data_IF_655563326359
#
_entry.id   IF_655563326359
#
_cell.length_a   1.000
_cell.length_b   1.000
_cell.length_c   1.000
_cell.angle_alpha   90.00
_cell.angle_beta   90.00
_cell.angle_gamma   90.00
#
_symmetry.space_group_name_H-M   'P 1'
#
loop_
_entity.id
_entity.type
_entity.pdbx_description
1 polymer ?
#
# COMPACT_ATOMS: atom_id res chain seq x y z
N UNK A 1 19.85 -16.90 102.56
CA UNK A 1 20.12 -17.62 101.11
C UNK A 1 19.23 -17.61 99.54
N UNK A 2 19.55 -17.58 98.34
CA UNK A 2 18.92 -17.67 97.04
C UNK A 2 18.42 -16.70 96.87
N UNK A 3 18.79 -16.25 95.19
CA UNK A 3 18.29 -15.21 94.71
C UNK A 3 16.99 -15.25 93.86
N UNK A 4 16.48 -14.10 93.11
CA UNK A 4 15.39 -14.30 91.71
C UNK A 4 15.96 -13.63 90.81
N UNK A 5 16.14 -13.38 89.89
CA UNK A 5 16.32 -12.71 88.75
C UNK A 5 15.46 -11.97 88.24
N UNK A 6 16.12 -10.93 87.36
CA UNK A 6 14.70 -9.46 86.56
C UNK A 6 15.88 -9.92 85.23
N UNK A 7 14.84 -9.26 84.28
CA UNK A 7 14.85 -9.67 82.96
C UNK A 7 15.25 -8.51 82.20
N UNK A 8 16.44 -8.11 81.51
CA UNK A 8 16.82 -6.70 80.60
C UNK A 8 16.29 -6.67 79.51
N UNK A 9 15.73 -5.29 79.51
CA UNK A 9 15.00 -4.81 77.70
C UNK A 9 16.28 -4.70 76.73
N UNK A 10 16.19 -5.30 75.53
CA UNK A 10 17.07 -5.20 73.72
C UNK A 10 16.56 -4.01 73.94
N UNK A 11 17.38 -3.52 73.09
CA UNK A 11 17.77 -2.33 72.65
C UNK A 11 17.31 -2.46 71.26
N UNK A 12 16.12 -1.88 70.21
CA UNK A 12 15.69 -1.42 68.84
C UNK A 12 16.96 -1.58 68.02
N UNK A 13 16.22 -2.41 66.58
CA UNK A 13 17.51 -3.06 65.83
C UNK A 13 17.69 -1.52 64.85
N UNK A 14 18.83 -1.14 64.31
CA UNK A 14 19.58 -0.09 63.40
C UNK A 14 18.88 0.07 61.69
N UNK A 15 17.57 -0.98 61.84
CA UNK A 15 16.85 -1.17 60.40
C UNK A 15 15.72 0.16 59.95
N UNK A 16 15.85 1.18 61.20
CA UNK A 16 14.73 1.98 60.87
C UNK A 16 15.57 3.07 60.31
N UNK A 17 16.97 3.41 60.39
CA UNK A 17 18.13 4.52 60.31
C UNK A 17 18.15 4.45 58.63
N UNK A 18 18.65 3.38 58.13
CA UNK A 18 19.33 3.17 56.96
C UNK A 18 18.15 3.24 55.97
N UNK A 19 16.45 3.30 56.02
CA UNK A 19 15.73 3.64 55.12
C UNK A 19 15.49 5.16 55.36
N UNK A 20 15.44 5.97 56.38
CA UNK A 20 15.41 7.34 56.13
C UNK A 20 16.36 7.78 55.27
N UNK A 21 17.36 7.12 55.35
CA UNK A 21 18.64 8.34 53.97
C UNK A 21 18.36 7.45 52.73
N UNK A 22 17.72 6.49 52.51
CA UNK A 22 17.02 6.08 50.95
C UNK A 22 16.71 6.80 50.52
N UNK A 23 15.19 7.38 50.94
CA UNK A 23 14.06 8.00 50.71
C UNK A 23 14.85 9.34 50.67
N UNK A 24 15.20 10.05 51.72
CA UNK A 24 15.91 11.69 51.49
C UNK A 24 16.96 11.48 50.33
N UNK A 25 18.05 10.49 50.02
CA UNK A 25 19.05 10.23 48.65
C UNK A 25 17.47 10.21 47.52
N UNK A 26 16.73 9.91 47.57
CA UNK A 26 15.75 9.01 46.24
C UNK A 26 15.24 10.43 45.98
N UNK A 27 14.63 11.21 47.16
CA UNK A 27 13.50 12.25 46.77
C UNK A 27 14.84 13.28 45.91
N UNK A 28 16.18 13.56 46.63
CA UNK A 28 16.90 14.88 46.57
C UNK A 28 17.10 14.22 44.48
N UNK A 29 17.52 12.76 44.04
CA UNK A 29 17.53 12.62 42.82
C UNK A 29 16.51 12.66 41.86
N UNK A 30 15.53 12.63 42.36
CA UNK A 30 14.18 12.83 41.90
C UNK A 30 13.79 14.46 41.41
N UNK A 31 14.37 15.29 42.06
CA UNK A 31 14.29 16.60 42.26
C UNK A 31 15.51 17.14 41.17
N UNK A 32 16.29 16.73 40.87
CA UNK A 32 17.99 17.17 40.09
C UNK A 32 17.18 16.32 38.66
N UNK A 33 16.57 15.41 38.43
CA UNK A 33 16.09 14.81 37.33
C UNK A 33 15.08 15.46 36.75
N UNK A 34 13.93 15.83 37.55
CA UNK A 34 12.73 16.92 36.98
C UNK A 34 13.75 18.12 36.53
N UNK A 35 14.53 18.82 37.39
CA UNK A 35 15.52 19.55 37.03
C UNK A 35 16.07 20.12 35.71
N UNK A 36 16.67 18.98 35.38
CA UNK A 36 17.53 18.57 34.40
C UNK A 36 16.48 18.35 33.28
N UNK A 37 15.07 18.03 33.63
CA UNK A 37 14.43 18.00 32.32
C UNK A 37 13.40 19.28 32.06
N UNK A 38 13.64 19.82 33.13
CA UNK A 38 13.01 21.73 32.53
C UNK A 38 14.00 22.33 32.08
N UNK A 39 15.35 22.09 32.66
CA UNK A 39 16.33 22.97 31.56
C UNK A 39 16.38 22.35 30.35
N UNK A 40 16.41 20.90 29.79
CA UNK A 40 16.14 20.59 28.62
C UNK A 40 14.69 21.06 27.63
N UNK A 41 13.78 21.06 28.57
CA UNK A 41 12.55 22.26 27.88
C UNK A 41 12.88 23.24 27.30
N UNK A 42 13.22 23.67 28.50
CA UNK A 42 13.43 25.34 28.29
C UNK A 42 14.92 25.34 27.32
N UNK A 43 15.53 24.34 26.90
CA UNK A 43 16.46 24.70 26.24
C UNK A 43 16.50 24.19 25.16
N UNK A 44 15.42 23.68 24.85
CA UNK A 44 14.92 23.09 23.49
C UNK A 44 15.16 24.12 22.46
N UNK A 45 15.67 24.27 20.97
CA UNK A 45 15.58 25.16 20.03
C UNK A 45 13.62 25.36 19.86
N UNK A 46 13.70 26.87 20.21
CA UNK A 46 12.06 27.22 20.02
C UNK A 46 11.70 26.46 18.96
N UNK A 47 10.68 25.33 18.76
CA UNK A 47 9.82 24.85 18.01
C UNK A 47 9.24 26.41 17.12
N UNK A 48 9.59 27.08 15.95
CA UNK A 48 8.99 28.18 16.07
C UNK A 48 6.91 27.83 15.69
N UNK A 49 6.91 28.93 16.72
CA UNK A 49 5.48 29.21 17.27
C UNK A 49 4.75 30.15 15.95
N UNK A 50 5.15 29.53 14.77
CA UNK A 50 4.75 30.25 13.91
C UNK A 50 3.34 28.70 12.98
N UNK A 51 3.14 28.17 14.29
CA UNK A 51 1.64 27.42 14.18
C UNK A 51 0.90 28.25 14.51
N UNK A 52 1.02 29.74 14.73
CA UNK A 52 0.12 30.86 14.78
C UNK A 52 -1.38 30.47 13.95
N UNK A 53 -2.68 30.84 14.58
CA UNK A 53 -3.46 30.95 14.49
C UNK A 53 -4.29 29.59 13.11
N UNK A 54 -3.61 28.93 12.06
CA UNK A 54 -4.07 28.47 10.71
C UNK A 54 -4.57 26.69 11.23
N UNK A 55 -4.23 26.51 12.39
CA UNK A 55 -5.22 25.09 12.68
C UNK A 55 -6.32 24.68 13.14
N UNK A 56 -6.77 26.00 14.09
CA UNK A 56 -8.16 25.60 14.37
C UNK A 56 -9.17 26.30 13.23
N UNK A 57 -9.18 26.92 11.96
CA UNK A 57 -10.05 27.28 11.13
C UNK A 57 -9.95 26.12 10.07
N UNK A 58 -10.72 25.61 10.12
CA UNK A 58 -10.77 24.47 8.38
C UNK A 58 -10.36 25.37 6.88
N UNK A 59 -9.35 26.21 6.97
CA UNK A 59 -9.08 27.21 5.86
C UNK A 59 -8.50 26.15 5.32
N UNK A 60 -8.75 25.89 4.05
CA UNK A 60 -8.42 24.85 2.80
C UNK A 60 -6.69 25.89 2.44
N UNK A 61 -6.11 24.85 2.10
CA UNK A 61 -4.69 25.51 1.73
C UNK A 61 -5.22 26.56 0.13
N UNK A 62 -4.50 27.43 0.23
CA UNK A 62 -4.49 28.68 -0.53
C UNK A 62 -5.01 28.47 -2.48
N UNK A 63 -4.07 27.47 -2.26
CA UNK A 63 -3.72 26.58 -3.85
C UNK A 63 -3.13 25.62 -3.74
N UNK A 64 -4.14 24.26 -4.35
CA UNK A 64 -3.76 23.03 -4.94
C UNK A 64 -2.37 22.60 -5.78
N UNK A 65 -1.45 21.63 -5.30
CA UNK A 65 -0.80 21.24 -5.77
C UNK A 65 -1.45 20.43 -7.55
N UNK A 66 -2.41 20.18 -7.26
CA UNK A 66 -3.20 18.92 -8.26
C UNK A 66 -4.63 19.93 -8.55
N UNK A 67 -5.02 19.58 -9.83
CA UNK A 67 -6.51 19.76 -10.13
C UNK A 67 -7.46 18.35 -9.65
N UNK A 68 -8.36 18.37 -8.76
CA UNK A 68 -8.88 16.97 -8.63
C UNK A 68 -10.21 17.58 -8.99
N UNK A 69 -10.49 15.95 -8.93
CA UNK A 69 -12.20 16.38 -9.88
C UNK A 69 -12.99 14.81 -8.85
N UNK A 70 -13.92 14.76 -8.71
CA UNK A 70 -15.16 13.75 -8.50
C UNK A 70 -15.55 12.87 -9.44
N UNK A 71 -15.13 11.64 -9.51
CA UNK A 71 -15.83 10.59 -10.31
C UNK A 71 -16.98 10.15 -9.66
N UNK A 72 -17.89 10.38 -10.61
CA UNK A 72 -19.80 9.61 -10.26
C UNK A 72 -19.78 10.24 -8.33
N UNK A 73 -19.33 11.82 -8.27
CA UNK A 73 -19.59 12.27 -7.07
C UNK A 73 -19.10 11.16 -5.77
N UNK A 74 -18.14 10.72 -5.81
CA UNK A 74 -17.81 9.65 -5.00
C UNK A 74 -16.11 9.40 -4.81
N UNK A 75 -15.74 9.14 -5.84
CA UNK A 75 -14.02 8.73 -6.01
C UNK A 75 -13.22 10.16 -6.62
N UNK A 76 -12.16 9.98 -6.24
CA UNK A 76 -11.06 10.91 -6.87
C UNK A 76 -10.40 10.86 -7.62
N UNK A 77 -10.08 11.90 -8.72
CA UNK A 77 -8.89 11.61 -9.71
C UNK A 77 -8.07 12.85 -10.25
N UNK A 78 -6.89 13.02 -10.28
CA UNK A 78 -6.17 14.08 -10.43
C UNK A 78 -6.48 14.41 -11.90
N UNK A 79 -7.06 15.50 -12.31
CA UNK A 79 -7.37 15.60 -13.69
C UNK A 79 -6.02 15.70 -14.62
N UNK A 80 -6.01 14.79 -15.89
CA UNK A 80 -4.97 14.41 -17.09
C UNK A 80 -5.61 13.79 -17.95
N UNK A 81 -4.71 13.82 -19.13
CA UNK A 81 -5.19 14.01 -20.56
C UNK A 81 -4.39 12.37 -20.89
N UNK A 82 -4.92 11.28 -21.58
CA UNK A 82 -4.15 10.17 -22.22
C UNK A 82 -2.74 10.57 -22.76
N UNK A 83 -1.92 10.28 -23.03
CA UNK A 83 -0.46 10.38 -23.55
C UNK A 83 -0.89 9.90 -25.60
N UNK A 84 -1.92 8.32 -25.17
CA UNK A 84 -1.98 8.17 -26.37
C UNK A 84 -3.42 7.46 -26.10
N UNK A 85 -4.40 6.96 -27.55
CA UNK A 85 -5.80 6.08 -27.23
C UNK A 85 -5.22 4.95 -26.89
N UNK A 86 -6.23 4.02 -26.33
CA UNK A 86 -5.64 2.64 -26.18
C UNK A 86 -5.12 1.98 -27.40
N UNK A 87 -6.03 1.82 -28.76
CA UNK A 87 -5.77 1.27 -29.64
C UNK A 87 -4.24 1.69 -29.65
N UNK A 88 -4.30 2.97 -29.64
CA UNK A 88 -3.03 3.63 -29.97
C UNK A 88 -1.30 2.85 -29.68
N UNK A 89 -2.11 2.70 -28.42
CA UNK A 89 -1.28 1.77 -26.70
C UNK A 89 -1.07 0.66 -27.38
N UNK A 90 -1.74 0.07 -28.01
CA UNK A 90 -1.95 -1.84 -28.26
C UNK A 90 -1.36 -1.76 -29.77
N UNK A 91 -1.41 -1.21 -30.28
CA UNK A 91 -0.19 -1.20 -31.81
C UNK A 91 1.24 -0.90 -31.34
N UNK A 92 1.44 0.32 -30.71
CA UNK A 92 2.79 0.31 -30.20
C UNK A 92 3.62 -1.32 -29.19
N UNK A 93 2.89 -1.58 -28.32
CA UNK A 93 3.40 -2.40 -27.33
C UNK A 93 3.15 -3.50 -28.40
N UNK A 94 2.50 -4.11 -28.70
CA UNK A 94 2.17 -5.41 -29.53
C UNK A 94 2.00 -6.58 -28.03
N UNK A 95 1.02 -6.56 -27.19
CA UNK A 95 1.14 -7.47 -26.32
C UNK A 95 -0.38 -7.47 -25.99
N UNK A 96 -1.38 -7.02 -26.48
CA UNK A 96 -2.66 -6.86 -26.19
C UNK A 96 -3.36 -8.69 -26.80
N UNK A 97 -3.05 -8.95 -28.00
CA UNK A 97 -3.26 -10.38 -28.29
C UNK A 97 -4.35 -10.83 -28.83
N UNK A 98 -5.41 -11.55 -27.53
CA UNK A 98 -6.58 -11.97 -27.62
C UNK A 98 -7.34 -10.60 -27.45
N UNK A 99 -6.84 -10.25 -26.23
CA UNK A 99 -7.45 -9.25 -25.07
C UNK A 99 -8.66 -8.39 -25.83
N UNK A 100 -9.17 -7.38 -25.18
CA UNK A 100 -9.95 -5.86 -25.55
C UNK A 100 -9.23 -4.99 -26.10
N UNK A 101 -9.33 -3.58 -26.51
CA UNK A 101 -8.17 -2.92 -26.13
C UNK A 101 -8.07 -2.19 -25.20
N UNK A 102 -6.97 -2.09 -25.18
CA UNK A 102 -6.81 -1.30 -23.77
C UNK A 102 -5.83 -2.65 -22.86
N UNK A 103 -6.48 -3.71 -22.83
CA UNK A 103 -5.82 -4.97 -22.23
C UNK A 103 -4.74 -5.58 -22.48
N UNK A 104 -3.73 -6.61 -22.10
CA UNK A 104 -2.68 -7.44 -21.58
C UNK A 104 -3.06 -8.62 -22.09
N UNK A 105 -2.70 -9.40 -22.79
CA UNK A 105 -2.91 -10.98 -22.71
C UNK A 105 -1.77 -11.58 -21.58
N UNK A 106 -2.09 -12.54 -20.54
CA UNK A 106 -1.26 -12.75 -20.02
C UNK A 106 -1.45 -14.29 -19.49
N UNK A 107 -0.38 -14.85 -20.32
CA UNK A 107 -0.85 -16.68 -20.62
C UNK A 107 0.38 -16.85 -20.49
N UNK A 108 0.89 -18.52 -19.29
CA UNK A 108 2.18 -19.17 -19.15
C UNK A 108 1.14 -19.79 -17.73
N UNK A 109 2.59 -20.52 -17.43
CA UNK A 109 2.54 -21.28 -16.22
C UNK A 109 3.01 -20.35 -14.51
N UNK A 110 1.91 -20.61 -14.01
CA UNK A 110 1.86 -19.70 -12.36
C UNK A 110 2.49 -20.88 -11.50
N UNK A 111 4.02 -20.41 -10.96
CA UNK A 111 4.21 -21.04 -9.60
C UNK A 111 3.35 -21.09 -8.92
N UNK A 112 2.99 -22.49 -7.99
CA UNK A 112 2.10 -22.34 -6.85
C UNK A 112 2.66 -22.53 -5.97
N UNK A 113 2.35 -22.16 -4.59
CA UNK A 113 2.50 -22.23 -2.91
C UNK A 113 2.71 -24.19 -3.12
N UNK A 114 3.83 -24.07 -2.53
CA UNK A 114 3.56 -25.76 -2.21
C UNK A 114 3.15 -26.26 -1.16
N UNK A 115 2.40 -27.54 -1.25
CA UNK A 115 1.06 -28.22 -0.26
C UNK A 115 1.53 -28.03 1.09
N UNK A 116 0.92 -27.74 1.67
CA UNK A 116 1.84 -27.92 3.09
C UNK A 116 2.14 -29.18 3.32
N UNK A 117 3.30 -29.48 3.85
CA UNK A 117 3.30 -30.72 4.55
C UNK A 117 2.92 -31.21 5.78
N UNK A 118 2.71 -30.44 6.71
CA UNK A 118 2.06 -30.53 8.13
C UNK A 118 0.88 -29.33 8.00
N UNK A 119 0.08 -29.50 9.06
CA UNK A 119 -0.52 -28.60 9.47
C UNK A 119 0.04 -27.32 10.25
N UNK A 120 -0.13 -26.39 9.57
CA UNK A 120 0.38 -24.92 9.93
C UNK A 120 2.15 -24.31 9.38
N UNK A 121 2.32 -25.10 8.39
CA UNK A 121 3.43 -25.43 7.39
C UNK A 121 3.02 -24.23 6.29
N UNK A 122 3.40 -22.99 6.41
CA UNK A 122 2.77 -21.95 5.53
C UNK A 122 4.34 -21.98 5.26
N UNK A 123 4.88 -22.89 4.01
CA UNK A 123 5.82 -22.35 2.90
C UNK A 123 5.13 -21.35 2.07
N UNK A 124 4.27 -20.42 1.85
CA UNK A 124 4.31 -19.80 0.79
C UNK A 124 5.35 -19.18 0.25
N UNK A 125 5.74 -19.10 -1.70
CA UNK A 125 6.48 -18.48 -2.69
C UNK A 125 7.27 -17.38 -1.68
N UNK A 126 6.23 -16.18 -1.28
CA UNK A 126 6.74 -15.28 -0.41
C UNK A 126 7.88 -15.52 0.46
N UNK A 127 7.37 -16.37 1.58
CA UNK A 127 8.14 -17.13 2.64
C UNK A 127 9.63 -17.23 2.43
N UNK A 128 9.38 -18.23 1.11
CA UNK A 128 10.46 -18.64 -0.01
C UNK A 128 11.26 -17.72 -0.48
N UNK A 129 10.76 -16.95 -1.14
CA UNK A 129 11.98 -15.58 -1.16
C UNK A 129 12.37 -15.07 -0.35
N UNK A 130 11.82 -14.66 0.58
CA UNK A 130 12.25 -13.71 1.63
C UNK A 130 14.06 -14.59 2.08
N UNK A 131 13.98 -16.10 2.09
CA UNK A 131 15.21 -16.63 2.96
C UNK A 131 16.20 -16.65 1.71
N UNK A 132 16.24 -15.69 0.41
CA UNK A 132 17.07 -15.34 -0.53
C UNK A 132 17.35 -13.92 -0.69
N UNK A 133 16.72 -13.29 0.07
CA UNK A 133 16.52 -11.41 0.53
C UNK A 133 18.51 -11.76 0.70
N UNK A 134 19.75 -10.76 -0.12
CA UNK A 134 21.05 -10.65 -0.17
C UNK A 134 20.98 -8.85 0.47
N UNK A 135 20.06 -8.46 0.33
CA UNK A 135 20.23 -6.75 0.83
C UNK A 135 19.17 -6.62 1.30
N UNK A 136 19.34 -6.10 2.85
CA UNK A 136 18.18 -5.95 3.04
C UNK A 136 18.09 -4.32 3.84
N UNK A 137 16.74 -3.83 3.06
CA UNK A 137 16.60 -2.74 3.36
C UNK A 137 16.20 -2.43 5.44
N UNK A 138 14.80 -2.95 5.21
CA UNK A 138 14.23 -3.14 6.70
C UNK A 138 14.13 -4.54 6.84
N UNK A 139 14.18 -5.13 8.13
CA UNK A 139 13.88 -6.88 8.63
C UNK A 139 12.73 -6.65 9.30
N UNK A 140 12.36 -4.94 9.77
CA UNK A 140 11.28 -4.96 10.91
C UNK A 140 10.02 -4.61 9.66
N UNK A 141 8.52 -5.10 10.36
CA UNK A 141 7.39 -4.66 9.10
C UNK A 141 7.52 -3.12 9.21
N UNK A 142 7.33 -2.80 7.51
CA UNK A 142 6.89 -3.56 6.78
C UNK A 142 8.35 -3.53 5.86
N UNK A 143 8.94 -5.18 6.08
CA UNK A 143 9.85 -6.04 5.52
C UNK A 143 10.33 -5.76 3.99
N UNK A 144 11.30 -4.90 3.88
CA UNK A 144 11.75 -4.48 2.44
C UNK A 144 13.38 -5.30 1.96
N UNK A 145 13.41 -6.02 0.50
CA UNK A 145 14.49 -6.31 0.70
C UNK A 145 15.06 -5.34 -0.77
N UNK A 146 16.50 -5.02 -0.67
CA UNK A 146 16.74 -4.36 -1.67
C UNK A 146 17.31 -5.12 -2.78
N UNK A 147 17.72 -6.89 -2.64
CA UNK A 147 17.93 -7.67 -3.75
C UNK A 147 18.19 -9.23 -3.29
N UNK A 148 17.22 -9.76 -4.35
CA UNK A 148 17.31 -10.74 -3.77
C UNK A 148 18.08 -11.92 -4.98
N UNK A 149 18.85 -12.59 -3.89
CA UNK A 149 19.49 -13.90 -5.02
C UNK A 149 18.92 -14.63 -6.57
N UNK A 150 18.77 -14.23 -7.32
CA UNK A 150 17.88 -14.78 -8.27
C UNK A 150 18.39 -16.50 -8.72
N UNK A 151 19.69 -16.59 -8.19
CA UNK A 151 20.33 -18.07 -8.74
C UNK A 151 19.94 -18.50 -7.21
N UNK A 152 19.65 -18.64 -6.51
CA UNK A 152 19.30 -19.58 -5.29
C UNK A 152 17.88 -19.52 -5.56
N UNK A 153 16.84 -18.89 -5.50
CA UNK A 153 15.49 -18.66 -6.05
C UNK A 153 15.25 -19.69 -7.20
N UNK A 154 15.94 -19.36 -8.40
CA UNK A 154 16.05 -20.33 -9.20
C UNK A 154 15.90 -21.98 -9.22
N UNK A 155 16.89 -22.23 -8.17
CA UNK A 155 17.24 -23.58 -7.85
C UNK A 155 16.03 -24.14 -7.14
N UNK A 156 15.61 -23.10 -5.74
CA UNK A 156 14.85 -23.21 -4.74
C UNK A 156 13.13 -23.19 -5.19
N UNK A 157 13.29 -22.74 -6.24
CA UNK A 157 11.76 -23.16 -7.18
C UNK A 157 11.74 -23.71 -8.20
N UNK A 158 12.78 -24.60 -8.58
CA UNK A 158 12.71 -25.34 -10.02
C UNK A 158 11.37 -26.09 -9.61
N UNK A 159 11.39 -27.02 -8.98
CA UNK A 159 10.42 -28.54 -8.66
C UNK A 159 8.98 -27.61 -8.30
N UNK A 160 8.66 -26.48 -8.07
CA UNK A 160 7.12 -25.84 -7.53
C UNK A 160 6.37 -26.36 -8.47
N UNK A 161 5.37 -26.92 -8.46
CA UNK A 161 4.11 -26.93 -9.16
C UNK A 161 4.09 -26.04 -9.81
N UNK A 162 2.95 -26.23 -10.92
CA UNK A 162 2.56 -24.85 -11.74
C UNK A 162 1.39 -25.36 -12.34
N UNK A 163 0.53 -24.19 -12.81
CA UNK A 163 -1.10 -24.40 -13.23
C UNK A 163 -0.94 -23.10 -14.73
N UNK A 164 -1.70 -23.65 -15.51
CA UNK A 164 -1.87 -22.95 -16.60
C UNK A 164 -2.74 -21.61 -16.30
N UNK A 165 -2.44 -20.30 -16.61
CA UNK A 165 -3.23 -18.93 -16.69
C UNK A 165 -3.27 -18.46 -17.70
N UNK A 166 -4.68 -17.99 -18.12
CA UNK A 166 -4.88 -17.18 -19.54
C UNK A 166 -6.15 -16.60 -19.16
N UNK A 167 -5.78 -15.34 -19.12
CA UNK A 167 -6.54 -14.24 -19.07
C UNK A 167 -6.21 -12.82 -19.87
N UNK A 168 -7.41 -11.80 -19.33
CA UNK A 168 -6.71 -10.19 -20.10
C UNK A 168 -7.03 -9.87 -18.61
N UNK A 169 -5.95 -8.66 -18.92
CA UNK A 169 -5.57 -7.46 -17.40
C UNK A 169 -5.66 -5.82 -18.07
N UNK A 170 -6.06 -5.39 -17.72
CA UNK A 170 -5.90 -4.02 -17.62
C UNK A 170 -4.45 -3.56 -17.87
N UNK A 171 -4.00 -2.84 -18.96
CA UNK A 171 -2.69 -3.04 -18.84
C UNK A 171 -1.72 -1.58 -17.94
N UNK A 172 -2.64 -0.69 -17.23
CA UNK A 172 -2.65 0.32 -16.49
C UNK A 172 -3.68 0.39 -15.10
N UNK A 173 -3.38 0.56 -14.41
CA UNK A 173 -4.47 1.55 -13.45
C UNK A 173 -5.82 1.72 -13.58
N UNK A 174 -7.29 1.33 -13.14
CA UNK A 174 -7.90 2.11 -13.63
C UNK A 174 -8.49 3.67 -13.62
N UNK A 175 -8.48 4.44 -14.51
CA UNK A 175 -9.23 3.80 -15.81
C UNK A 175 -8.11 3.11 -17.03
N UNK A 176 -7.52 2.73 -16.74
CA UNK A 176 -6.36 1.78 -17.72
C UNK A 176 -6.28 2.84 -18.80
N UNK A 177 -5.39 3.62 -18.57
CA UNK A 177 -4.79 4.76 -20.07
C UNK A 177 -3.92 5.28 -19.72
N UNK A 178 -2.86 5.08 -20.32
CA UNK A 178 -1.34 5.59 -20.04
C UNK A 178 -1.42 7.39 -20.12
N UNK A 179 -0.98 7.92 -18.56
CA UNK A 179 -1.03 9.22 -18.23
C UNK A 179 -1.83 9.59 -17.78
N UNK A 180 -2.57 9.34 -17.61
CA UNK A 180 -4.08 9.21 -17.10
C UNK A 180 -3.75 9.01 -15.40
N UNK A 181 -4.05 9.73 -14.31
CA UNK A 181 -3.78 9.22 -12.90
C UNK A 181 -5.23 8.58 -12.51
N UNK A 182 -4.39 6.98 -11.30
CA UNK A 182 -5.43 6.00 -11.02
C UNK A 182 -6.69 6.97 -10.10
N UNK A 183 -7.67 6.26 -10.49
CA UNK A 183 -9.10 6.66 -9.70
C UNK A 183 -8.51 6.08 -8.32
N UNK A 184 -9.26 7.12 -7.47
CA UNK A 184 -8.37 6.62 -6.17
C UNK A 184 -10.09 6.47 -4.94
N UNK A 185 -9.52 5.99 -3.77
CA UNK A 185 -10.34 6.10 -2.74
C UNK A 185 -11.81 5.52 -2.99
N UNK A 186 -11.53 4.13 -3.50
CA UNK A 186 -12.69 3.48 -3.87
C UNK A 186 -12.73 2.17 -2.97
N UNK A 187 -14.12 1.37 -2.72
CA UNK A 187 -14.24 0.37 -1.89
C UNK A 187 -13.87 -0.82 -2.93
N UNK A 188 -14.10 -2.12 -2.63
CA UNK A 188 -13.66 -3.09 -3.37
C UNK A 188 -15.25 -3.33 -3.83
N UNK A 189 -16.84 -3.19 -3.39
CA UNK A 189 -17.95 -3.62 -4.35
C UNK A 189 -17.53 -2.25 -5.16
N UNK A 190 -17.53 -0.59 -5.14
CA UNK A 190 -17.43 0.34 -5.99
C UNK A 190 -16.58 0.20 -7.19
N UNK A 191 -15.10 -0.76 -6.24
CA UNK A 191 -14.59 -0.93 -7.90
C UNK A 191 -14.17 -2.71 -8.62
N UNK A 192 -15.19 -3.09 -7.84
CA UNK A 192 -16.03 -4.19 -8.75
C UNK A 192 -17.35 -3.74 -10.03
N UNK A 193 -18.50 -2.57 -8.89
CA UNK A 193 -19.15 -1.99 -10.14
C UNK A 193 -18.69 -1.65 -11.44
N UNK A 194 -16.97 -0.64 -11.08
CA UNK A 194 -16.57 0.38 -12.15
C UNK A 194 -16.32 -1.25 -13.18
N UNK A 195 -15.56 -2.38 -13.03
CA UNK A 195 -15.19 -3.03 -13.53
C UNK A 195 -16.24 -3.54 -14.64
N UNK A 196 -17.48 -4.02 -14.14
CA UNK A 196 -18.20 -4.65 -14.73
C UNK A 196 -19.44 -3.93 -15.42
N UNK A 197 -19.43 -2.26 -15.47
CA UNK A 197 -20.13 -1.39 -16.15
C UNK A 197 -18.95 -1.42 -17.52
N UNK A 198 -17.76 -1.65 -17.47
CA UNK A 198 -16.70 -1.97 -18.73
C UNK A 198 -16.91 -3.14 -19.36
N UNK A 199 -17.78 -4.40 -18.80
CA UNK A 199 -18.36 -5.31 -19.22
C UNK A 199 -17.23 -5.90 -18.45
N UNK A 200 -15.99 -6.12 -17.66
CA UNK A 200 -14.87 -6.75 -17.37
C UNK A 200 -15.18 -7.18 -16.14
N UNK A 201 -14.25 -7.69 -15.08
CA UNK A 201 -14.49 -7.91 -13.71
C UNK A 201 -13.66 -7.38 -12.64
N UNK A 202 -13.27 -7.06 -11.31
CA UNK A 202 -11.92 -7.22 -10.74
C UNK A 202 -11.01 -8.24 -10.59
N UNK A 203 -9.56 -8.19 -10.68
CA UNK A 203 -9.07 -9.06 -11.17
C UNK A 203 -8.65 -9.73 -10.01
N UNK A 204 -8.99 -11.17 -9.69
CA UNK A 204 -8.78 -12.08 -8.40
C UNK A 204 -6.99 -11.99 -8.37
N UNK A 205 -6.79 -12.64 -7.52
CA UNK A 205 -5.47 -12.18 -6.70
C UNK A 205 -4.14 -13.37 -7.32
N UNK A 206 -4.75 -14.19 -7.74
CA UNK A 206 -3.95 -15.07 -8.79
C UNK A 206 -3.24 -14.44 -9.95
N UNK A 207 -4.30 -13.75 -10.98
CA UNK A 207 -4.49 -13.72 -11.96
C UNK A 207 -3.37 -11.98 -11.76
N UNK A 208 -3.58 -11.55 -10.48
CA UNK A 208 -2.65 -9.96 -10.55
C UNK A 208 -1.31 -10.40 -9.98
N UNK A 209 -1.03 -11.38 -9.24
CA UNK A 209 0.28 -12.18 -8.64
C UNK A 209 0.86 -12.44 -10.23
N UNK A 210 0.27 -13.67 -10.97
CA UNK A 210 0.91 -13.97 -12.20
C UNK A 210 0.81 -12.84 -12.90
N UNK A 211 0.53 -11.92 -13.20
CA UNK A 211 0.79 -10.64 -14.03
C UNK A 211 1.60 -9.79 -13.53
N UNK A 212 2.07 -9.79 -12.33
CA UNK A 212 3.36 -8.94 -12.34
C UNK A 212 4.65 -10.05 -12.06
N UNK A 213 4.14 -11.17 -11.33
CA UNK A 213 5.87 -11.84 -11.45
C UNK A 213 6.24 -12.78 -12.59
N UNK A 214 5.48 -13.08 -13.38
CA UNK A 214 5.52 -14.00 -14.66
C UNK A 214 5.83 -15.40 -14.05
N UNK A 215 6.35 -16.43 -15.14
CA UNK A 215 6.62 -17.96 -14.72
C UNK A 215 7.85 -18.15 -14.38
N UNK A 216 8.87 -16.97 -13.68
CA UNK A 216 10.38 -17.50 -12.78
C UNK A 216 9.73 -16.63 -11.48
N UNK A 217 8.22 -16.67 -10.98
CA UNK A 217 7.42 -15.75 -9.32
C UNK A 217 8.70 -15.21 -9.38
N UNK A 218 9.03 -13.67 -9.93
CA UNK A 218 10.04 -12.80 -10.02
C UNK A 218 9.40 -12.04 -8.27
N UNK A 219 10.04 -11.56 -7.68
CA UNK A 219 9.66 -10.78 -6.28
C UNK A 219 8.96 -9.41 -6.86
N UNK A 220 9.83 -8.40 -7.73
CA UNK A 220 9.18 -7.62 -8.19
C UNK A 220 9.27 -7.30 -9.54
N UNK A 221 8.24 -7.13 -10.49
CA UNK A 221 7.89 -7.01 -12.02
C UNK A 221 8.94 -7.15 -13.31
N UNK A 222 9.65 -6.26 -12.60
CA UNK A 222 11.44 -5.70 -13.37
C UNK A 222 12.16 -6.77 -12.89
N UNK A 223 12.31 -8.00 -12.28
CA UNK A 223 13.44 -8.50 -11.70
C UNK A 223 13.52 -8.77 -9.99
N UNK A 224 14.92 -8.97 -9.80
CA UNK A 224 14.61 -9.25 -8.47
C UNK A 224 15.93 -8.17 -7.52
N UNK A 225 15.86 -6.98 -8.25
CA UNK A 225 16.62 -5.89 -7.56
C UNK A 225 15.51 -5.19 -7.44
N UNK A 226 15.22 -3.99 -6.37
CA UNK A 226 14.27 -3.15 -5.96
C UNK A 226 14.36 -2.28 -6.46
N UNK A 227 14.53 -1.22 -7.13
CA UNK A 227 14.46 0.16 -7.66
C UNK A 227 13.46 1.58 -8.14
N UNK A 228 13.91 2.46 -6.62
CA UNK A 228 12.97 3.20 -6.48
C UNK A 228 12.54 4.50 -8.01
N UNK A 229 13.49 4.15 -9.19
CA UNK A 229 13.47 4.81 -10.35
C UNK A 229 13.01 3.92 -11.48
N UNK A 230 12.85 2.46 -11.04
CA UNK A 230 11.38 1.13 -11.63
C UNK A 230 10.47 1.84 -11.47
N UNK A 231 9.72 1.85 -10.10
CA UNK A 231 8.36 1.75 -10.07
C UNK A 231 8.68 3.11 -9.09
N UNK A 232 7.45 3.95 -8.89
CA UNK A 232 6.67 4.60 -7.65
C UNK A 232 6.26 3.81 -6.59
N UNK A 233 7.67 3.96 -5.68
CA UNK A 233 7.91 3.50 -4.30
C UNK A 233 9.16 4.18 -3.42
N UNK A 234 8.96 3.77 -2.14
CA UNK A 234 9.55 4.41 -1.31
C UNK A 234 9.59 5.70 -0.79
N UNK A 235 8.17 6.68 -1.16
CA UNK A 235 8.20 7.72 -1.05
C UNK A 235 8.03 7.75 0.66
N UNK A 236 8.61 8.98 0.83
CA UNK A 236 8.50 9.29 2.57
C UNK A 236 7.06 8.92 3.08
N UNK A 237 6.96 8.74 4.32
CA UNK A 237 5.35 8.55 4.72
C UNK A 237 4.63 9.96 5.79
N UNK A 238 3.81 10.15 5.42
CA UNK A 238 3.24 11.48 5.75
C UNK A 238 2.12 10.99 6.85
N UNK A 239 2.07 11.59 7.94
CA UNK A 239 0.76 11.04 9.04
C UNK A 239 -0.32 12.12 8.01
N UNK A 240 -1.42 11.63 8.26
CA UNK A 240 -2.64 11.79 7.89
C UNK A 240 -3.52 12.57 9.37
N UNK A 241 -4.22 13.67 8.45
CA UNK A 241 -5.30 13.90 9.47
C UNK A 241 -6.48 12.96 8.73
N UNK A 242 -7.06 12.13 10.04
CA UNK A 242 -8.19 11.25 9.44
C UNK A 242 -9.39 11.93 9.57
N UNK A 243 -9.96 13.18 10.40
CA UNK A 243 -11.39 13.79 10.50
C UNK A 243 -11.42 14.94 9.07
N UNK A 244 -9.98 14.66 8.31
CA UNK A 244 -10.01 15.73 7.28
C UNK A 244 -10.82 14.97 5.63
N UNK A 245 -10.62 13.48 6.21
CA UNK A 245 -11.05 12.43 4.89
C UNK A 245 -12.71 12.56 5.03
N UNK A 246 -13.26 12.94 5.93
CA UNK A 246 -14.36 12.82 6.28
C UNK A 246 -15.38 14.16 6.13
N UNK A 247 -16.56 14.15 5.09
CA UNK A 247 -16.76 13.42 4.41
C UNK A 247 -16.02 13.17 3.22
N UNK A 248 -16.11 12.09 2.64
CA UNK A 248 -15.29 11.54 1.63
C UNK A 248 -15.39 12.57 0.31
N UNK A 249 -16.09 13.18 0.03
CA UNK A 249 -16.09 14.04 -0.73
C UNK A 249 -16.31 15.70 -1.06
N UNK A 250 -15.26 16.05 0.52
CA UNK A 250 -15.80 17.21 0.88
C UNK A 250 -14.11 17.92 0.28
N UNK A 251 -14.35 19.19 0.42
CA UNK A 251 -13.38 19.76 0.48
C UNK A 251 -12.09 19.79 1.21
N UNK A 252 -12.25 19.08 2.42
CA UNK A 252 -11.02 19.59 3.44
C UNK A 252 -10.34 17.63 2.65
N UNK A 253 -11.09 16.56 2.76
CA UNK A 253 -10.67 15.41 2.07
C UNK A 253 -10.18 15.81 0.63
N UNK A 254 -10.45 16.50 -0.46
CA UNK A 254 -9.29 17.29 -1.38
C UNK A 254 -8.22 17.75 -0.98
N UNK A 255 -8.40 18.52 -0.01
CA UNK A 255 -7.00 18.75 0.23
C UNK A 255 -6.18 18.40 1.38
N UNK A 256 -6.47 17.79 1.71
CA UNK A 256 -5.70 16.14 2.31
C UNK A 256 -4.91 15.40 1.58
N UNK A 257 -5.80 15.02 0.77
CA UNK A 257 -5.11 14.15 -0.26
C UNK A 257 -4.53 15.10 -1.46
N UNK A 258 -4.44 15.97 -1.50
CA UNK A 258 -3.80 16.98 -2.27
C UNK A 258 -2.10 17.16 -1.88
N UNK A 259 -2.79 17.38 -0.10
CA UNK A 259 -1.43 17.14 0.36
C UNK A 259 -0.56 16.14 0.47
N UNK A 260 -1.16 14.57 0.64
CA UNK A 260 -0.87 13.38 0.86
C UNK A 260 0.04 13.08 -0.54
N UNK A 261 -0.59 12.75 -1.90
CA UNK A 261 -0.05 12.91 -3.23
C UNK A 261 1.28 12.25 -3.26
N UNK A 262 1.64 11.39 -3.33
CA UNK A 262 3.21 11.09 -4.21
C UNK A 262 3.01 9.95 -5.26
N UNK A 263 1.77 9.50 -5.71
CA UNK A 263 1.65 8.54 -6.79
C UNK A 263 1.54 9.90 -8.30
N UNK A 264 2.18 8.92 -9.04
CA UNK A 264 2.46 9.22 -10.61
C UNK A 264 0.77 8.95 -11.42
N UNK A 265 0.82 9.38 -12.62
CA UNK A 265 -0.06 8.56 -13.78
C UNK A 265 0.38 7.72 -14.25
N UNK A 266 -0.56 6.93 -14.53
CA UNK A 266 -0.10 5.44 -14.88
C UNK A 266 0.87 5.30 -16.13
N UNK A 267 1.83 4.17 -15.86
CA UNK A 267 3.01 4.40 -17.21
C UNK A 267 3.94 5.85 -17.24
N UNK A 268 3.86 6.50 -16.06
CA UNK A 268 5.11 7.10 -15.74
C UNK A 268 6.43 6.60 -15.37
N UNK A 269 6.25 5.19 -15.16
CA UNK A 269 7.60 4.76 -15.38
C UNK A 269 7.56 3.92 -15.83
N UNK A 270 8.01 4.20 -16.95
CA UNK A 270 8.53 2.97 -18.30
C UNK A 270 9.20 1.61 -17.61
N UNK A 271 10.24 2.03 -16.91
CA UNK A 271 10.87 0.24 -16.07
C UNK A 271 9.91 -0.27 -15.64
N UNK A 272 8.53 0.18 -14.85
CA UNK A 272 7.97 -0.37 -13.84
C UNK A 272 6.86 -1.15 -15.10
N UNK A 273 7.34 -2.36 -15.52
CA UNK A 273 6.71 -2.96 -16.41
C UNK A 273 7.11 -4.63 -16.39
N UNK A 274 6.07 -5.55 -15.58
CA UNK A 274 5.91 -6.67 -15.55
C UNK A 274 6.34 -7.51 -17.30
N UNK A 275 6.65 -9.17 -16.65
CA UNK A 275 7.17 -9.53 -17.67
C UNK A 275 6.03 -9.66 -18.93
N UNK A 276 5.01 -9.67 -18.88
CA UNK A 276 4.04 -9.49 -20.13
C UNK A 276 3.79 -7.70 -20.28
N UNK A 277 3.99 -7.24 -20.14
CA UNK A 277 3.80 -5.88 -20.66
C UNK A 277 2.97 -4.92 -19.56
N UNK A 278 2.04 -5.46 -18.32
CA UNK A 278 1.30 -4.61 -17.41
C UNK A 278 2.48 -3.90 -16.16
N UNK A 279 2.19 -2.21 -16.36
CA UNK A 279 2.58 -1.31 -15.66
C UNK A 279 1.86 -1.14 -14.40
N UNK A 280 2.67 -0.63 -13.69
CA UNK A 280 2.55 -0.20 -12.32
C UNK A 280 2.36 -1.41 -10.95
N UNK A 281 2.21 -2.78 -11.63
CA UNK A 281 2.06 -3.79 -10.73
C UNK A 281 2.40 -3.43 -9.32
N UNK A 282 3.52 -2.81 -9.12
CA UNK A 282 4.07 -2.27 -7.65
C UNK A 282 4.03 -1.28 -7.26
N UNK A 283 3.99 -0.62 -6.31
CA UNK A 283 4.21 1.19 -5.92
C UNK A 283 3.14 1.81 -6.41
N UNK A 284 2.93 2.82 -6.69
CA UNK A 284 1.73 4.01 -7.03
C UNK A 284 0.58 3.82 -6.35
N UNK A 285 0.00 2.83 -6.78
CA UNK A 285 -1.10 2.38 -5.40
C UNK A 285 -1.60 1.17 -5.33
N UNK A 286 -2.11 1.03 -3.80
CA UNK A 286 -2.35 -0.75 -3.65
C UNK A 286 -3.83 -0.65 -4.28
N UNK A 287 -4.09 -2.35 -5.13
CA UNK A 287 -4.87 -2.53 -6.14
C UNK A 287 -6.03 -3.69 -5.33
N UNK A 288 -7.18 -3.02 -5.07
CA UNK A 288 -8.15 -4.12 -4.96
C UNK A 288 -7.93 -5.50 -5.86
N UNK A 289 -8.06 -6.61 -5.05
CA UNK A 289 -8.04 -7.66 -6.15
C UNK A 289 -9.37 -8.92 -5.31
N UNK A 290 -10.16 -9.83 -6.19
CA UNK A 290 -10.82 -10.72 -5.22
C UNK A 290 -9.66 -12.22 -4.80
N UNK A 291 -10.02 -12.22 -3.69
CA UNK A 291 -9.45 -13.82 -2.70
C UNK A 291 -9.96 -14.62 -3.09
N UNK A 292 -8.77 -15.31 -3.44
CA UNK A 292 -8.88 -17.16 -4.05
C UNK A 292 -8.80 -17.78 -2.94
N UNK A 293 -8.67 -17.45 -1.70
CA UNK A 293 -8.72 -17.81 -0.79
C UNK A 293 -9.89 -18.32 -0.24
N UNK A 294 -9.91 -19.72 0.27
CA UNK A 294 -11.68 -20.47 1.12
C UNK A 294 -11.64 -19.72 2.46
N UNK A 295 -12.52 -19.65 3.18
CA UNK A 295 -12.35 -19.14 4.27
C UNK A 295 -12.14 -17.86 5.00
N UNK A 296 -11.68 -17.25 3.89
CA UNK A 296 -11.03 -15.65 4.32
C UNK A 296 -12.28 -14.60 3.52
N UNK A 297 -12.00 -13.45 4.00
CA UNK A 297 -12.61 -12.41 3.15
C UNK A 297 -12.63 -12.64 1.69
N UNK A 298 -13.96 -11.93 1.11
CA UNK A 298 -13.51 -11.97 -0.35
C UNK A 298 -12.69 -10.65 -1.25
N UNK A 299 -12.12 -9.89 -0.28
CA UNK A 299 -10.91 -8.54 -0.82
C UNK A 299 -9.51 -8.71 -0.14
N UNK A 300 -8.52 -8.73 -1.33
CA UNK A 300 -7.28 -7.66 -0.50
C UNK A 300 -6.75 -7.25 -0.98
N UNK A 301 -5.74 -6.29 -1.12
CA UNK A 301 -5.42 -5.53 -1.84
C UNK A 301 -3.73 -5.80 -2.18
N UNK A 302 -3.23 -5.55 -3.29
CA UNK A 302 -1.74 -6.06 -4.06
C UNK A 302 -1.04 -4.95 -4.64
N UNK A 303 -0.22 -4.94 -4.61
CA UNK A 303 1.24 -4.48 -5.13
C UNK A 303 1.34 -3.32 -4.36
N UNK A 304 0.79 -3.11 -3.26
CA UNK A 304 1.64 -1.77 -2.10
C UNK A 304 1.18 -0.17 -2.76
N UNK A 305 1.35 0.65 -2.38
CA UNK A 305 1.01 2.22 -2.73
C UNK A 305 2.94 2.72 -2.89
N UNK A 306 2.78 3.71 -3.21
CA UNK A 306 4.20 4.65 -3.31
C UNK A 306 5.10 4.71 -2.50
N UNK A 307 4.16 4.32 -0.98
CA UNK A 307 5.06 4.89 0.51
C UNK A 307 6.32 3.65 0.47
N UNK A 308 6.51 3.42 1.52
CA UNK A 308 8.19 2.63 1.96
C UNK A 308 6.83 0.86 2.59
N UNK A 309 6.67 0.63 2.05
CA UNK A 309 5.98 -0.84 1.82
C UNK A 309 5.97 -1.80 1.59
N UNK A 310 5.61 -3.02 1.53
CA UNK A 310 6.18 -4.56 0.92
C UNK A 310 6.48 -4.52 -0.86
N UNK A 311 5.31 -3.67 -1.34
CA UNK A 311 5.87 -3.25 -2.75
C UNK A 311 6.38 -4.17 -3.69
N UNK A 312 6.10 -5.98 -3.43
CA UNK A 312 6.60 -6.74 -4.25
C UNK A 312 4.63 -7.71 -5.08
N UNK A 313 5.32 -8.59 -5.83
CA UNK A 313 4.41 -9.34 -6.73
C UNK A 313 3.18 -10.06 -5.55
N UNK A 314 4.24 -10.92 -4.70
CA UNK A 314 2.80 -11.75 -4.01
C UNK A 314 2.28 -11.01 -2.79
N UNK A 315 3.47 -10.60 -1.47
CA UNK A 315 2.61 -10.05 -0.73
C UNK A 315 1.04 -9.35 -0.87
N UNK A 316 0.32 -9.13 0.15
CA UNK A 316 -1.39 -8.81 0.81
C UNK A 316 -1.44 -8.17 1.25
N UNK A 317 -2.37 -7.46 1.61
CA UNK A 317 -3.14 -6.54 2.97
C UNK A 317 -4.26 -7.28 2.38
N UNK A 318 -4.46 -7.95 4.11
CA UNK A 318 -6.15 -8.84 3.97
C UNK A 318 -6.36 -8.32 5.39
N UNK A 319 -6.36 -7.00 6.19
CA UNK A 319 -6.79 -6.82 7.09
C UNK A 319 -7.64 -6.02 7.06
N UNK A 320 -8.02 -5.54 5.68
CA UNK A 320 -9.49 -4.03 5.84
C UNK A 320 -10.49 -5.43 4.94
N UNK A 321 -11.61 -5.00 5.69
CA UNK A 321 -13.12 -4.75 4.86
C UNK A 321 -13.22 -4.58 3.45
N UNK A 322 -14.58 -5.05 3.05
CA UNK A 322 -14.88 -4.59 1.60
C UNK A 322 -15.10 -3.06 1.37
N UNK A 323 -15.44 -2.64 2.77
CA UNK A 323 -15.66 -1.19 2.42
C UNK A 323 -14.96 -0.03 3.44
N UNK A 324 -13.43 -0.59 2.86
CA UNK A 324 -12.13 0.10 3.61
C UNK A 324 -12.02 1.21 2.33
N UNK A 325 -11.90 2.04 2.56
CA UNK A 325 -11.35 3.44 1.34
C UNK A 325 -10.37 4.29 1.98
N UNK A 326 -9.03 4.44 0.82
CA UNK A 326 -8.50 5.29 1.00
C UNK A 326 -7.31 5.95 0.11
N UNK A 327 -6.81 6.97 0.45
CA UNK A 327 -6.26 8.27 -0.72
C UNK A 327 -5.18 7.61 -1.06
N UNK A 328 -4.97 5.82 -0.98
CA UNK A 328 -4.07 5.44 -1.71
C UNK A 328 -3.99 3.80 -1.99
N UNK A 329 -5.53 4.04 -2.65
CA UNK A 329 -5.97 2.70 -3.39
C UNK A 329 -6.76 2.10 -4.11
N UNK A 330 -6.65 2.15 -5.23
CA UNK A 330 -7.60 1.60 -6.38
C UNK A 330 -7.36 -0.01 -6.60
N UNK A 331 -7.59 0.03 -8.41
CA UNK A 331 -7.77 -1.09 -9.12
C UNK A 331 -7.47 -1.23 -10.06
N UNK A 332 -7.48 -2.38 -10.76
CA UNK A 332 -7.31 -2.47 -12.67
C UNK A 332 -8.41 -3.55 -12.49
N UNK A 333 -8.65 -3.90 -14.25
CA UNK A 333 -9.69 -5.01 -14.57
C UNK A 333 -9.10 -6.06 -14.75
N UNK A 334 -9.68 -6.71 -15.30
CA UNK A 334 -9.58 -8.17 -15.64
C UNK A 334 -10.85 -8.64 -16.38
N UNK A 335 -10.85 -9.58 -17.50
CA UNK A 335 -11.73 -10.37 -18.03
C UNK A 335 -10.84 -12.00 -18.82
N UNK A 336 -12.32 -12.58 -18.91
CA UNK A 336 -11.68 -13.86 -19.58
C UNK A 336 -11.52 -13.52 -21.11
N UNK A 337 -10.36 -14.81 -21.40
CA UNK A 337 -9.99 -14.92 -22.36
C UNK A 337 -11.00 -15.20 -23.64
N UNK A 338 -11.75 -15.78 -23.01
CA UNK A 338 -13.09 -16.11 -24.00
C UNK A 338 -14.28 -15.07 -24.33
N UNK A 339 -14.39 -14.05 -23.14
CA UNK A 339 -15.29 -13.51 -23.32
C UNK A 339 -14.90 -11.94 -24.22
N UNK A 340 -13.77 -12.17 -24.72
CA UNK A 340 -13.10 -11.48 -25.32
C UNK A 340 -13.53 -11.21 -26.78
N UNK A 341 -13.69 -12.43 -27.16
CA UNK A 341 -14.90 -12.43 -28.53
C UNK A 341 -16.02 -12.48 -28.94
N UNK A 342 -16.78 -11.95 -27.49
CA UNK A 342 -17.97 -11.33 -27.39
C UNK A 342 -18.36 -9.92 -27.11
N UNK A 343 -17.46 -8.95 -26.78
CA UNK A 343 -17.57 -7.84 -26.15
C UNK A 343 -18.38 -7.18 -27.32
N UNK A 344 -19.38 -6.24 -26.82
CA UNK A 344 -19.95 -5.60 -28.42
C UNK A 344 -18.78 -4.14 -28.78
N UNK A 345 -19.30 -3.25 -29.38
CA UNK A 345 -18.81 -2.52 -30.42
C UNK A 345 -18.28 -1.47 -29.14
N UNK A 346 -17.12 -0.79 -28.95
CA UNK A 346 -17.12 0.09 -28.17
C UNK A 346 -18.09 1.17 -27.70
N UNK A 347 -18.98 1.38 -26.64
CA UNK A 347 -19.74 2.23 -25.81
C UNK A 347 -18.34 3.26 -25.99
N UNK A 348 -18.19 4.33 -27.02
CA UNK A 348 -17.97 5.16 -27.02
C UNK A 348 -18.54 5.78 -25.54
N UNK A 349 -17.84 6.23 -24.54
CA UNK A 349 -18.09 7.37 -23.84
C UNK A 349 -18.32 8.47 -23.56
N UNK A 350 -19.14 8.77 -24.31
CA UNK A 350 -19.11 10.39 -25.38
C UNK A 350 -19.39 11.44 -23.75
N UNK A 351 -18.10 11.27 -23.27
CA UNK A 351 -18.46 12.11 -21.60
C UNK A 351 -17.33 12.09 -21.28
N UNK A 352 -16.12 12.79 -21.22
CA UNK A 352 -15.19 12.83 -20.23
C UNK A 352 -16.08 12.44 -19.28
N UNK A 353 -15.56 11.20 -18.64
CA UNK A 353 -16.24 11.41 -16.96
C UNK A 353 -15.38 12.37 -16.10
N UNK A 354 -13.97 12.90 -16.20
CA UNK A 354 -14.00 14.36 -15.99
C UNK A 354 -14.53 15.70 -15.91
N UNK A 355 -15.74 15.74 -16.63
CA UNK A 355 -16.24 16.83 -16.91
C UNK A 355 -17.64 17.20 -16.00
N UNK A 356 -17.65 16.17 -14.81
CA UNK A 356 -17.89 17.39 -13.76
C UNK A 356 -17.49 18.30 -13.24
N UNK A 357 -18.07 19.65 -13.21
CA UNK A 357 -17.76 20.44 -12.65
C UNK A 357 -17.15 20.73 -10.81
N UNK A 358 -16.28 20.93 -10.42
CA UNK A 358 -16.49 20.89 -9.05
C UNK A 358 -17.51 21.82 -8.03
N UNK A 359 -18.60 21.16 -7.36
CA UNK A 359 -18.85 21.61 -6.62
C UNK A 359 -19.18 23.27 -6.14
N UNK A 360 -20.03 24.39 -6.07
CA UNK A 360 -19.90 25.52 -6.03
C UNK A 360 -18.58 25.78 -5.08
N UNK A 361 -19.20 25.34 -4.32
CA UNK A 361 -18.31 25.48 -2.79
C UNK A 361 -17.16 24.96 -2.44
N UNK A 362 -16.69 24.44 -4.28
CA UNK A 362 -15.44 23.99 -4.16
C UNK A 362 -14.62 24.50 -5.18
N UNK A 363 -15.05 25.87 -5.54
CA UNK A 363 -14.33 26.36 -6.72
C UNK A 363 -13.43 27.35 -6.33
#
# INVERSE_FOLDING_TARGET
>A
MHRSAHPTRKPAPARARALRAAIAVGFALGLASLALLVVRLASAPSVPLTLSAGAITGALPRRLRFEWRLVRDRHWQIASSPVASRDATDQIEGNRGVCPTGMVEVSGLMKLDPAPKAQGDLRTIDEMQRTTCKHWISRDYPERCAEFDRERWLLMSRDLDTRPMHFCMDRYEYPNQKGVYPVILVSFYEAAELCAEEGKRLCDEAEWTFACEGEEARPYPYGYVRDPEACVVDQPWKPYIETALRPRGGPAAMAEMDRLWQGKPSGAQPRCRSPFGVHDMTGNIDEWTRSVREGERPSILKGGYWGPVRTRCRPSTRSHDENHMFYQQGFRCCADHDAARAAPAERVVTGDPAAAPLPRELR
#
